data_IF_221863349117
#
_entry.id   IF_221863349117
#
_cell.length_a   1.000
_cell.length_b   1.000
_cell.length_c   1.000
_cell.angle_alpha   90.00
_cell.angle_beta   90.00
_cell.angle_gamma   90.00
#
_symmetry.space_group_name_H-M   'P 1'
#
loop_
_entity.id
_entity.type
_entity.pdbx_description
1 polymer ?
#
# COMPACT_ATOMS: atom_id res chain seq x y z
N UNK A 1 -5.69 3.28 -35.00
CA UNK A 1 -6.88 4.18 -34.35
C UNK A 1 -7.30 2.77 -33.38
N UNK A 2 -7.17 2.14 -32.35
CA UNK A 2 -8.12 0.96 -31.64
C UNK A 2 -8.52 1.07 -30.32
N UNK A 3 -10.04 1.46 -30.69
CA UNK A 3 -10.63 1.78 -29.13
C UNK A 3 -11.04 0.65 -28.14
N UNK A 4 -10.36 0.47 -27.00
CA UNK A 4 -10.66 -0.23 -26.08
C UNK A 4 -12.22 -0.11 -25.09
N UNK A 5 -12.84 -0.55 -25.84
CA UNK A 5 -14.15 -0.79 -25.08
C UNK A 5 -14.41 -0.98 -23.21
N UNK A 6 -15.11 -0.52 -22.57
CA UNK A 6 -14.90 -0.97 -21.44
C UNK A 6 -15.87 -2.05 -20.77
N UNK A 7 -14.93 -2.96 -20.05
CA UNK A 7 -16.02 -4.41 -19.84
C UNK A 7 -17.17 -3.88 -18.90
N UNK A 8 -18.52 -4.42 -19.23
CA UNK A 8 -19.58 -4.16 -19.04
C UNK A 8 -19.66 -4.82 -17.18
N UNK A 9 -19.58 -4.78 -16.20
CA UNK A 9 -19.89 -5.47 -14.77
C UNK A 9 -21.61 -6.25 -15.25
N UNK A 10 -21.60 -7.54 -14.88
CA UNK A 10 -22.76 -8.21 -15.00
C UNK A 10 -23.76 -8.04 -13.32
N UNK A 11 -24.49 -7.46 -13.27
CA UNK A 11 -25.91 -6.87 -12.43
C UNK A 11 -25.84 -8.86 -11.35
N UNK A 12 -25.49 -9.59 -11.14
CA UNK A 12 -26.53 -11.10 -11.07
C UNK A 12 -25.22 -11.90 -10.79
N UNK A 13 -24.70 -12.02 -9.46
CA UNK A 13 -24.38 -12.99 -8.97
C UNK A 13 -24.68 -13.56 -7.31
N UNK A 14 -25.91 -14.35 -7.53
CA UNK A 14 -26.36 -15.32 -6.49
C UNK A 14 -25.59 -16.29 -5.75
N UNK A 15 -24.71 -15.76 -5.48
CA UNK A 15 -24.10 -16.53 -4.68
C UNK A 15 -24.62 -17.91 -3.64
N UNK A 16 -24.16 -19.13 -4.36
CA UNK A 16 -24.63 -20.83 -4.54
C UNK A 16 -23.15 -21.22 -3.90
N UNK A 17 -23.26 -21.84 -2.30
CA UNK A 17 -22.28 -22.26 -1.74
C UNK A 17 -22.32 -24.09 -2.58
N UNK A 18 -20.87 -24.09 -2.94
CA UNK A 18 -20.52 -25.60 -3.74
C UNK A 18 -19.53 -25.98 -2.77
N UNK A 19 -19.39 -26.89 -1.84
CA UNK A 19 -18.20 -27.41 -1.17
C UNK A 19 -17.52 -28.10 -2.78
N UNK A 20 -16.27 -27.88 -2.76
CA UNK A 20 -15.58 -28.74 -3.60
C UNK A 20 -14.45 -29.45 -3.75
N UNK A 21 -13.94 -30.27 -3.87
CA UNK A 21 -13.37 -31.53 -3.71
C UNK A 21 -11.76 -30.80 -3.64
N UNK A 22 -10.60 -31.37 -3.10
CA UNK A 22 -9.40 -31.24 -2.53
C UNK A 22 -8.61 -31.23 -4.05
N UNK A 23 -8.47 -30.51 -5.10
CA UNK A 23 -7.42 -30.54 -6.03
C UNK A 23 -6.26 -30.45 -5.82
N UNK A 24 -5.06 -31.44 -6.29
CA UNK A 24 -3.68 -31.28 -5.54
C UNK A 24 -3.12 -30.73 -6.91
N UNK A 25 -2.12 -29.22 -6.29
CA UNK A 25 -1.38 -28.39 -6.60
C UNK A 25 -0.38 -29.22 -7.17
N UNK A 26 0.27 -28.65 -8.76
CA UNK A 26 1.81 -29.15 -8.82
C UNK A 26 2.72 -28.46 -7.96
N UNK A 27 3.71 -29.48 -7.37
CA UNK A 27 4.40 -28.98 -6.83
C UNK A 27 6.09 -28.23 -8.10
N UNK A 28 6.55 -26.78 -7.43
CA UNK A 28 7.41 -26.34 -8.28
C UNK A 28 8.96 -26.46 -6.91
N UNK A 29 9.68 -26.92 -7.69
CA UNK A 29 11.05 -27.22 -7.54
C UNK A 29 11.56 -25.84 -6.90
N UNK A 30 12.58 -25.83 -5.68
CA UNK A 30 13.13 -24.55 -5.08
C UNK A 30 14.44 -24.18 -5.60
N UNK A 31 15.14 -23.32 -5.71
CA UNK A 31 16.62 -23.25 -5.81
C UNK A 31 17.09 -22.90 -4.33
N UNK A 32 18.17 -23.10 -4.08
CA UNK A 32 18.95 -23.50 -2.74
C UNK A 32 19.56 -21.89 -2.50
N UNK A 33 19.80 -21.56 -1.02
CA UNK A 33 20.12 -20.67 -0.14
C UNK A 33 21.44 -20.18 -0.71
N UNK A 34 21.99 -18.86 -1.55
CA UNK A 34 23.34 -18.67 -1.60
C UNK A 34 23.09 -17.54 -2.60
N UNK A 35 22.14 -17.23 -3.24
CA UNK A 35 22.38 -16.31 -4.87
C UNK A 35 22.39 -14.94 -4.31
N UNK A 36 24.00 -14.20 -4.68
CA UNK A 36 23.97 -12.94 -4.71
C UNK A 36 22.61 -12.14 -5.37
N UNK A 37 21.71 -11.66 -4.93
CA UNK A 37 21.05 -10.39 -5.66
C UNK A 37 21.47 -9.45 -6.54
N UNK A 38 21.58 -9.67 -7.94
CA UNK A 38 21.33 -8.95 -8.70
C UNK A 38 20.22 -7.54 -8.55
N UNK A 39 20.76 -6.61 -8.65
CA UNK A 39 19.89 -5.14 -8.64
C UNK A 39 18.85 -5.07 -10.15
N UNK A 40 17.49 -5.54 -9.73
CA UNK A 40 16.50 -5.81 -10.21
C UNK A 40 16.09 -7.09 -10.69
N UNK A 41 16.53 -8.26 -10.12
CA UNK A 41 15.61 -9.16 -9.86
C UNK A 41 15.07 -9.93 -8.73
N UNK A 42 13.69 -9.99 -8.39
CA UNK A 42 12.93 -10.66 -7.36
C UNK A 42 13.43 -11.45 -6.85
N UNK A 43 13.79 -11.35 -5.53
CA UNK A 43 13.93 -12.40 -4.77
C UNK A 43 13.21 -13.81 -4.96
N UNK A 44 13.84 -14.81 -5.45
CA UNK A 44 13.77 -16.04 -5.30
C UNK A 44 12.68 -16.86 -4.59
N UNK A 45 11.13 -16.46 -4.86
CA UNK A 45 9.77 -16.45 -3.66
C UNK A 45 9.68 -17.78 -3.38
N UNK A 46 10.17 -18.80 -2.58
CA UNK A 46 9.35 -20.12 -1.99
C UNK A 46 7.66 -19.77 -2.10
N UNK A 47 6.92 -20.27 -2.81
CA UNK A 47 5.37 -20.49 -2.52
C UNK A 47 5.62 -21.22 -1.52
N UNK A 48 5.68 -20.66 -0.34
CA UNK A 48 4.81 -21.48 0.60
C UNK A 48 3.51 -21.44 0.74
N UNK A 49 2.59 -22.04 0.53
CA UNK A 49 0.79 -21.71 0.55
C UNK A 49 0.60 -20.51 1.18
N UNK A 50 -0.29 -19.66 1.38
CA UNK A 50 -0.72 -18.29 1.85
C UNK A 50 -0.94 -18.58 3.20
N UNK A 51 -1.03 -19.40 3.45
CA UNK A 51 -1.53 -20.06 4.80
C UNK A 51 -0.38 -20.26 5.64
N UNK A 52 0.55 -20.83 5.47
CA UNK A 52 1.66 -20.78 6.24
C UNK A 52 2.73 -19.70 6.13
N UNK A 53 2.08 -18.44 5.55
CA UNK A 53 3.37 -17.36 5.72
C UNK A 53 3.83 -16.82 7.22
N UNK A 54 4.30 -16.34 8.14
CA UNK A 54 4.10 -15.87 9.33
C UNK A 54 5.41 -14.45 8.84
N UNK A 55 4.82 -13.58 9.51
CA UNK A 55 5.60 -12.73 9.41
C UNK A 55 6.47 -12.53 10.72
N UNK A 56 7.87 -12.15 10.57
CA UNK A 56 8.65 -12.27 11.66
C UNK A 56 8.14 -11.22 12.96
N UNK A 57 7.90 -11.84 14.05
CA UNK A 57 7.74 -11.18 15.47
C UNK A 57 8.48 -10.48 15.74
N UNK A 58 7.91 -9.30 16.69
CA UNK A 58 8.47 -8.07 16.65
C UNK A 58 7.78 -7.63 18.27
N UNK A 59 8.31 -6.91 18.87
CA UNK A 59 7.91 -6.30 20.21
C UNK A 59 6.62 -5.05 19.46
N UNK A 60 5.39 -5.07 19.32
CA UNK A 60 4.41 -4.20 18.97
C UNK A 60 4.67 -2.47 19.89
N UNK A 61 5.26 -2.64 21.12
CA UNK A 61 5.22 -1.47 22.07
C UNK A 61 6.62 -0.94 21.32
N UNK A 62 7.87 -1.28 21.26
CA UNK A 62 8.62 -0.94 21.00
C UNK A 62 8.81 -0.41 19.70
N UNK A 63 7.79 -0.75 18.33
CA UNK A 63 8.04 -0.62 17.23
C UNK A 63 6.83 0.37 17.08
N UNK A 64 5.87 0.49 18.30
CA UNK A 64 4.64 1.91 18.13
C UNK A 64 5.52 2.81 18.52
N UNK A 65 6.27 2.65 19.90
CA UNK A 65 6.87 3.71 20.31
C UNK A 65 7.95 4.74 19.21
N UNK A 66 8.58 3.78 18.73
CA UNK A 66 9.73 4.20 17.62
C UNK A 66 8.39 5.05 16.63
N UNK A 67 7.59 4.40 15.73
CA UNK A 67 7.24 4.92 14.86
C UNK A 67 6.06 6.35 15.21
N UNK A 68 5.88 6.70 16.44
CA UNK A 68 5.20 7.67 16.93
C UNK A 68 6.55 8.82 16.82
N UNK A 69 7.38 8.24 17.82
CA UNK A 69 8.92 9.50 18.18
C UNK A 69 9.36 10.11 16.63
N UNK A 70 9.33 9.21 15.51
CA UNK A 70 9.62 9.67 14.34
C UNK A 70 8.79 10.40 13.25
N UNK A 71 7.53 9.63 13.73
CA UNK A 71 6.24 10.39 12.92
C UNK A 71 6.17 11.76 13.81
N UNK A 72 6.16 11.79 14.89
CA UNK A 72 5.94 13.11 15.63
C UNK A 72 7.52 14.50 15.24
N UNK A 73 8.63 13.49 14.78
CA UNK A 73 9.89 14.59 14.65
C UNK A 73 9.40 14.90 13.06
N UNK A 74 9.06 14.41 12.31
CA UNK A 74 9.01 14.03 10.92
C UNK A 74 7.55 15.01 10.81
N UNK A 75 6.68 15.71 11.38
CA UNK A 75 5.82 15.87 11.52
C UNK A 75 5.82 17.42 11.71
N UNK A 76 6.33 17.77 12.80
CA UNK A 76 7.65 19.04 13.32
C UNK A 76 7.88 19.76 12.29
N UNK A 77 8.82 19.34 11.66
CA UNK A 77 9.79 19.22 10.52
C UNK A 77 9.33 19.85 9.59
N UNK A 78 8.44 18.91 9.19
CA UNK A 78 7.66 19.30 7.87
C UNK A 78 6.35 19.95 8.43
N UNK A 79 6.00 20.47 9.02
CA UNK A 79 5.52 21.36 9.43
C UNK A 79 4.51 22.82 8.38
N UNK A 80 5.95 23.53 8.24
CA UNK A 80 6.20 25.08 7.71
C UNK A 80 5.77 24.56 5.95
N UNK A 81 6.45 23.29 5.74
CA UNK A 81 5.90 23.08 4.29
C UNK A 81 4.51 22.40 4.13
N UNK A 82 4.23 21.80 5.05
CA UNK A 82 2.85 21.51 4.91
C UNK A 82 1.50 22.52 5.20
N UNK A 83 2.17 23.72 5.76
CA UNK A 83 1.13 24.45 5.63
C UNK A 83 1.39 25.67 4.24
N UNK A 84 2.40 25.40 4.10
CA UNK A 84 2.48 26.14 2.67
C UNK A 84 1.94 25.34 1.33
N UNK A 85 1.91 24.16 1.49
CA UNK A 85 1.20 23.16 0.56
C UNK A 85 -0.17 23.03 0.48
N UNK A 86 -0.78 23.13 2.32
CA UNK A 86 -2.50 23.48 2.63
C UNK A 86 -2.92 24.70 1.91
N UNK A 87 -1.79 26.40 1.78
CA UNK A 87 -2.38 27.46 1.54
C UNK A 87 -2.28 27.24 -0.12
N UNK A 88 -1.23 26.55 -0.99
CA UNK A 88 -1.04 26.68 -2.26
C UNK A 88 -2.05 25.92 -2.94
N UNK A 89 -3.13 24.63 -2.19
CA UNK A 89 -3.76 23.75 -2.49
C UNK A 89 -5.05 24.73 -2.38
N UNK A 90 -5.35 25.35 -1.36
CA UNK A 90 -6.72 26.22 -1.05
C UNK A 90 -6.40 26.95 -2.51
N UNK A 91 -5.69 28.12 -2.86
CA UNK A 91 -5.37 28.89 -3.34
C UNK A 91 -5.78 27.90 -5.14
N UNK A 92 -5.25 26.97 -5.13
CA UNK A 92 -5.39 26.52 -6.74
C UNK A 92 -6.11 26.06 -7.28
N UNK A 93 -7.48 25.79 -6.59
CA UNK A 93 -8.58 24.99 -6.88
C UNK A 93 -9.74 25.61 -5.49
N UNK A 94 -10.99 25.60 -5.80
CA UNK A 94 -12.16 25.44 -4.78
C UNK A 94 -12.24 23.85 -4.14
N UNK A 95 -12.73 23.76 -2.76
CA UNK A 95 -12.62 22.85 -2.29
C UNK A 95 -12.22 22.66 -0.84
N UNK A 96 -12.08 21.17 -0.10
CA UNK A 96 -11.23 21.22 0.97
C UNK A 96 -9.56 20.61 0.69
N UNK A 97 -8.64 21.10 1.76
CA UNK A 97 -7.59 21.06 1.41
C UNK A 97 -6.90 19.47 1.24
N UNK A 98 -7.29 18.64 1.89
CA UNK A 98 -7.59 17.41 2.66
C UNK A 98 -8.51 16.32 1.16
N UNK A 99 -7.30 15.53 1.35
CA UNK A 99 -8.01 14.34 0.53
C UNK A 99 -8.07 12.98 1.34
N UNK A 100 -9.58 12.92 1.16
CA UNK A 100 -9.95 11.42 2.48
C UNK A 100 -9.72 10.13 1.38
N UNK A 101 -9.37 9.20 1.42
CA UNK A 101 -9.44 7.74 0.91
C UNK A 101 -9.52 6.98 1.63
N UNK A 102 -10.31 5.62 1.71
CA UNK A 102 -10.46 4.64 1.96
C UNK A 102 -9.51 3.79 1.83
N UNK A 103 -8.72 2.96 2.50
CA UNK A 103 -7.53 1.94 2.49
C UNK A 103 -7.65 0.69 3.25
N UNK A 104 -7.16 -0.79 2.92
CA UNK A 104 -6.99 -1.71 3.74
C UNK A 104 -6.39 -1.45 4.90
N UNK A 105 -6.26 -1.81 5.95
CA UNK A 105 -5.38 -1.94 6.97
C UNK A 105 -5.18 -3.18 7.52
N UNK A 106 -4.61 -3.52 8.60
CA UNK A 106 -3.48 -4.94 9.48
C UNK A 106 -5.62 -5.58 9.66
N UNK A 107 -5.16 -7.10 8.76
CA UNK A 107 -5.75 -8.17 9.23
C UNK A 107 -5.68 -9.00 10.43
N UNK A 108 -6.58 -8.64 11.59
CA UNK A 108 -6.11 -8.89 13.12
C UNK A 108 -6.76 -10.07 13.19
N UNK A 109 -7.46 -10.86 11.93
CA UNK A 109 -7.93 -12.22 11.97
C UNK A 109 -6.41 -13.66 11.83
N UNK A 110 -5.89 -12.91 11.05
CA UNK A 110 -4.45 -14.41 10.85
C UNK A 110 -3.75 -14.49 12.20
N UNK A 111 -3.78 -13.77 13.15
CA UNK A 111 -3.67 -14.20 14.21
C UNK A 111 -5.15 -14.20 15.47
N UNK A 112 -5.26 -15.29 15.72
CA UNK A 112 -6.25 -16.12 16.48
C UNK A 112 -6.41 -15.62 17.72
N UNK A 113 -5.12 -15.48 18.55
CA UNK A 113 -5.15 -15.05 20.02
C UNK A 113 -5.63 -13.45 19.99
N UNK A 114 -5.45 -12.76 18.66
CA UNK A 114 -6.05 -11.75 18.84
C UNK A 114 -7.67 -11.11 18.06
N UNK A 115 -8.02 -12.52 17.09
CA UNK A 115 -9.19 -12.43 17.07
C UNK A 115 -10.50 -11.70 17.89
N UNK A 116 -10.63 -10.75 18.31
CA UNK A 116 -11.49 -10.14 18.72
C UNK A 116 -13.27 -9.82 18.19
N UNK A 117 -13.97 -10.91 18.02
CA UNK A 117 -15.00 -10.33 17.64
C UNK A 117 -15.65 -9.44 16.75
N UNK A 118 -14.87 -9.56 15.10
CA UNK A 118 -15.33 -9.07 14.24
C UNK A 118 -16.29 -9.18 13.39
N UNK A 119 -17.44 -8.69 13.27
CA UNK A 119 -18.81 -8.26 12.66
C UNK A 119 -18.95 -7.78 11.35
N UNK A 120 -17.81 -8.27 10.77
CA UNK A 120 -17.87 -7.60 9.35
C UNK A 120 -18.78 -8.07 8.05
N UNK A 121 -19.32 -6.89 7.63
CA UNK A 121 -20.78 -7.80 6.90
C UNK A 121 -19.49 -8.08 5.34
N UNK A 122 -18.74 -7.46 5.20
CA UNK A 122 -17.71 -7.76 4.23
C UNK A 122 -16.60 -7.88 4.35
N UNK A 123 -16.15 -9.00 3.71
CA UNK A 123 -14.44 -8.78 3.69
C UNK A 123 -13.65 -8.32 3.00
N UNK A 124 -13.14 -7.37 3.41
CA UNK A 124 -11.85 -5.85 2.65
C UNK A 124 -10.91 -6.64 2.87
N UNK A 125 -10.20 -7.99 3.22
CA UNK A 125 -8.83 -8.39 3.98
C UNK A 125 -8.35 -7.24 4.75
N UNK A 126 -8.80 -6.58 5.63
CA UNK A 126 -7.72 -6.06 6.93
C UNK A 126 -9.05 -5.35 7.25
N UNK A 127 -8.66 -4.58 8.06
CA UNK A 127 -9.33 -3.35 8.66
C UNK A 127 -9.49 -1.99 7.84
N UNK A 128 -10.40 -1.38 7.73
CA UNK A 128 -10.71 -0.50 6.86
C UNK A 128 -10.04 1.21 6.84
N UNK A 129 -9.38 1.65 7.68
CA UNK A 129 -9.06 3.16 7.67
C UNK A 129 -9.23 4.43 7.02
N UNK A 130 -9.40 5.87 6.80
CA UNK A 130 -8.78 6.63 6.28
C UNK A 130 -7.54 7.30 5.98
N UNK A 131 -7.18 7.64 5.06
CA UNK A 131 -5.53 7.87 4.85
C UNK A 131 -6.08 9.07 4.03
N UNK A 132 -4.78 10.16 5.04
CA UNK A 132 -4.84 11.44 4.92
C UNK A 132 -4.04 11.72 3.44
N UNK A 133 -4.39 12.79 2.95
CA UNK A 133 -3.75 13.25 1.96
C UNK A 133 -3.57 14.72 1.33
N UNK A 134 -2.74 15.56 0.77
CA UNK A 134 -3.32 16.48 0.37
C UNK A 134 -3.79 16.54 -0.72
N UNK A 135 -5.17 17.40 -1.08
CA UNK A 135 -5.87 17.04 -2.58
C UNK A 135 -4.51 17.57 -3.89
N UNK A 136 -4.47 16.80 -4.34
CA UNK A 136 -3.71 16.96 -5.87
C UNK A 136 -4.75 16.53 -6.76
N UNK A 137 -5.49 16.52 -6.94
CA UNK A 137 -6.74 16.78 -7.74
C UNK A 137 -7.74 17.23 -7.86
N UNK A 138 -8.44 17.49 -8.76
CA UNK A 138 -9.66 18.83 -8.97
C UNK A 138 -10.66 17.57 -8.12
N UNK A 139 -11.92 18.65 -7.78
CA UNK A 139 -12.86 17.74 -6.96
C UNK A 139 -13.51 16.79 -7.94
N UNK A 140 -13.95 16.70 -8.78
CA UNK A 140 -14.68 16.11 -9.76
C UNK A 140 -13.96 14.89 -10.47
N UNK A 141 -12.46 14.75 -9.77
CA UNK A 141 -11.57 14.04 -10.38
C UNK A 141 -11.97 12.33 -10.72
N UNK A 142 -12.82 12.18 -9.50
CA UNK A 142 -13.19 10.59 -9.49
C UNK A 142 -15.02 10.83 -9.81
N UNK A 143 -15.34 10.93 -10.68
CA UNK A 143 -17.15 10.93 -11.20
C UNK A 143 -17.62 9.63 -11.04
N UNK A 144 -18.09 9.04 -10.66
CA UNK A 144 -19.18 8.46 -9.55
C UNK A 144 -18.06 7.16 -8.27
N UNK A 145 -17.02 8.11 -8.06
CA UNK A 145 -16.27 7.31 -6.95
C UNK A 145 -16.09 6.11 -7.47
N UNK A 146 -15.43 5.60 -8.67
CA UNK A 146 -14.69 4.46 -9.59
C UNK A 146 -13.20 4.78 -9.45
N UNK A 147 -12.87 3.62 -9.10
CA UNK A 147 -11.22 3.93 -8.72
C UNK A 147 -10.33 3.79 -9.96
N UNK A 148 -10.19 4.81 -10.90
CA UNK A 148 -9.47 4.82 -12.30
C UNK A 148 -7.61 5.31 -12.06
N UNK A 149 -6.84 4.05 -12.71
CA UNK A 149 -5.17 4.12 -11.96
C UNK A 149 -4.97 5.19 -12.59
N UNK A 150 -3.65 5.91 -12.01
CA UNK A 150 -3.41 7.01 -12.53
C UNK A 150 -2.54 6.96 -14.07
N UNK A 151 -2.70 7.84 -14.70
CA UNK A 151 -2.11 7.98 -15.64
C UNK A 151 -0.93 8.96 -15.96
N UNK A 152 0.30 8.75 -16.63
CA UNK A 152 1.14 10.10 -16.97
C UNK A 152 0.45 10.83 -17.48
N UNK A 153 0.54 12.11 -17.45
CA UNK A 153 0.14 13.34 -17.67
C UNK A 153 -1.37 13.40 -17.01
N UNK A 154 -2.12 12.59 -15.90
CA UNK A 154 -3.57 13.30 -15.89
C UNK A 154 -3.69 14.63 -15.96
N UNK A 155 -5.31 14.74 -16.71
CA UNK A 155 -5.29 15.90 -16.69
C UNK A 155 -6.62 16.67 -15.62
N UNK A 156 -6.65 15.69 -14.33
CA UNK A 156 -7.29 15.69 -13.48
C UNK A 156 -6.34 16.10 -12.31
N UNK A 157 -5.51 16.50 -12.51
CA UNK A 157 -4.03 16.32 -11.59
C UNK A 157 -3.89 18.26 -11.80
N UNK A 158 -4.03 18.87 -10.36
CA UNK A 158 -4.07 20.64 -10.43
C UNK A 158 -2.27 20.65 -10.92
N UNK A 159 -1.78 21.73 -11.39
CA UNK A 159 -0.36 22.45 -11.47
C UNK A 159 0.38 22.22 -10.28
N UNK A 160 -0.49 22.79 -9.05
CA UNK A 160 -0.18 22.54 -7.92
C UNK A 160 0.31 20.83 -7.28
N UNK A 161 -1.25 20.07 -7.54
CA UNK A 161 -1.04 18.92 -7.52
C UNK A 161 0.52 18.17 -8.11
N UNK A 162 0.73 18.21 -9.07
CA UNK A 162 1.62 18.25 -9.90
C UNK A 162 2.98 17.88 -8.94
N UNK A 163 3.33 19.19 -8.68
CA UNK A 163 4.71 19.54 -7.71
C UNK A 163 4.44 18.83 -6.40
N UNK A 164 3.12 18.74 -5.94
CA UNK A 164 3.07 18.09 -4.40
C UNK A 164 3.33 16.25 -4.87
N UNK A 165 2.55 15.65 -5.73
CA UNK A 165 2.91 14.64 -6.10
C UNK A 165 4.36 13.89 -6.51
N UNK A 166 5.20 14.98 -7.59
CA UNK A 166 6.50 14.64 -7.76
C UNK A 166 7.39 15.09 -6.46
N UNK A 167 6.98 16.00 -5.46
CA UNK A 167 7.87 15.71 -3.93
C UNK A 167 7.52 14.93 -3.24
N UNK A 168 6.15 14.23 -3.31
CA UNK A 168 5.52 13.28 -1.97
C UNK A 168 5.27 14.04 -0.92
N UNK A 169 4.90 15.37 -1.00
CA UNK A 169 4.69 16.23 0.02
C UNK A 169 3.22 16.09 0.26
N UNK A 170 2.07 15.61 -0.53
CA UNK A 170 1.12 15.17 -0.94
C UNK A 170 0.48 13.94 0.25
N UNK A 171 1.79 13.19 0.86
CA UNK A 171 1.66 11.83 1.48
C UNK A 171 2.17 12.84 2.69
N UNK A 172 2.65 13.74 3.40
CA UNK A 172 2.91 14.20 4.30
C UNK A 172 1.74 13.87 5.51
N UNK A 173 0.86 13.97 4.97
CA UNK A 173 -0.59 14.01 6.22
C UNK A 173 -0.28 12.46 6.50
N UNK A 174 -0.32 11.57 6.06
CA UNK A 174 -0.35 9.83 6.47
C UNK A 174 0.77 10.16 7.81
N UNK A 175 1.55 10.89 8.18
CA UNK A 175 2.42 10.80 9.55
C UNK A 175 1.01 10.54 10.30
N UNK A 176 -0.13 11.12 10.99
CA UNK A 176 -1.26 11.62 11.35
C UNK A 176 -1.55 10.03 11.78
N UNK A 177 -1.87 9.75 10.50
CA UNK A 177 -2.21 8.18 10.25
C UNK A 177 -1.22 7.16 11.16
N UNK A 178 0.18 7.42 11.08
CA UNK A 178 0.76 6.98 11.81
C UNK A 178 0.83 7.39 13.42
N UNK A 179 0.59 8.55 13.88
CA UNK A 179 0.29 9.06 14.94
C UNK A 179 -1.02 8.18 15.60
N UNK A 180 -1.86 7.82 14.64
CA UNK A 180 -3.30 7.13 14.98
C UNK A 180 -3.46 5.94 15.43
N UNK A 181 -2.10 5.01 14.65
CA UNK A 181 -1.85 3.47 14.77
C UNK A 181 -2.64 2.62 14.07
N UNK A 182 -2.93 3.66 12.66
CA UNK A 182 -3.45 2.99 11.52
C UNK A 182 -2.18 2.36 10.03
N UNK A 183 -1.31 3.36 10.74
CA UNK A 183 0.22 2.91 10.26
C UNK A 183 1.22 3.12 10.86
N UNK A 184 2.27 2.33 10.39
CA UNK A 184 3.84 2.02 10.55
C UNK A 184 4.38 3.47 9.11
N UNK A 185 5.26 3.98 9.71
CA UNK A 185 6.22 4.48 8.57
C UNK A 185 6.88 3.54 7.74
N UNK A 186 7.02 2.20 7.89
CA UNK A 186 7.65 1.15 6.93
C UNK A 186 6.90 0.45 7.07
N UNK A 187 6.48 -0.11 6.13
CA UNK A 187 5.24 -1.36 5.70
C UNK A 187 4.64 -1.57 4.38
N UNK A 188 3.81 -2.63 4.19
CA UNK A 188 3.31 -2.57 2.53
C UNK A 188 2.43 -1.06 2.59
N UNK A 189 2.21 -0.96 1.11
CA UNK A 189 1.47 0.08 1.01
C UNK A 189 0.22 -0.26 1.07
N UNK A 190 -0.64 0.89 1.73
CA UNK A 190 -2.05 0.54 1.63
C UNK A 190 -2.99 0.49 0.56
N UNK A 191 -3.89 -0.27 0.24
CA UNK A 191 -4.12 -0.31 -1.35
C UNK A 191 -5.90 -0.40 -0.78
N UNK A 192 -6.83 0.60 -1.99
CA UNK A 192 -7.76 0.48 -2.32
C UNK A 192 -8.62 -0.39 -1.66
N UNK A 193 -10.20 -1.12 -0.74
CA UNK A 193 -10.64 -1.89 -0.88
C UNK A 193 -11.26 -2.69 -2.21
N UNK A 194 -11.99 -1.67 -3.02
CA UNK A 194 -12.04 -2.31 -4.33
C UNK A 194 -11.22 -2.69 -5.03
N UNK A 195 -9.69 -2.06 -5.41
CA UNK A 195 -8.29 -2.95 -6.19
C UNK A 195 -7.80 -4.33 -5.20
N UNK A 196 -8.21 -4.51 -3.79
CA UNK A 196 -7.65 -5.32 -3.00
C UNK A 196 -8.41 -6.64 -3.33
N UNK A 197 -9.66 -6.29 -3.45
CA UNK A 197 -11.15 -7.81 -3.52
C UNK A 197 -10.47 -8.22 -4.88
N UNK A 198 -9.98 -7.18 -6.20
CA UNK A 198 -9.85 -7.84 -7.66
C UNK A 198 -8.27 -7.97 -7.44
N UNK A 199 -7.18 -7.70 -6.82
CA UNK A 199 -6.00 -8.46 -6.30
C UNK A 199 -6.09 -9.88 -6.45
N UNK A 200 -6.74 -9.74 -5.01
CA UNK A 200 -6.59 -11.17 -3.91
C UNK A 200 -7.41 -12.39 -5.20
N UNK A 201 -8.12 -12.10 -6.10
CA UNK A 201 -8.94 -13.46 -6.79
C UNK A 201 -7.30 -13.53 -7.92
N UNK A 202 -6.89 -12.47 -7.81
CA UNK A 202 -5.89 -12.98 -9.48
C UNK A 202 -4.50 -13.19 -8.57
N UNK A 203 -4.09 -12.99 -7.69
CA UNK A 203 -2.94 -13.47 -6.81
C UNK A 203 -3.33 -14.20 -5.26
N UNK A 204 -2.80 -14.98 -4.82
CA UNK A 204 -3.51 -15.84 -4.24
C UNK A 204 -3.00 -15.34 -2.70
N UNK A 205 -1.41 -15.02 -2.44
CA UNK A 205 -0.67 -14.55 -1.82
C UNK A 205 -0.88 -12.90 -1.52
N UNK A 206 -1.42 -12.40 -2.17
CA UNK A 206 -1.89 -10.98 -2.02
C UNK A 206 -3.10 -10.87 -0.46
N UNK A 207 -3.03 -10.95 0.00
CA UNK A 207 -3.72 -10.86 1.51
C UNK A 207 -2.95 -10.81 2.71
N UNK A 208 -1.84 -11.82 2.28
CA UNK A 208 -0.67 -11.71 3.14
C UNK A 208 0.14 -10.50 3.43
N UNK A 209 -0.17 -9.50 2.96
CA UNK A 209 0.73 -8.22 2.89
C UNK A 209 -0.40 -7.49 4.21
N UNK A 210 -1.57 -7.79 4.30
CA UNK A 210 -2.30 -7.04 5.45
C UNK A 210 -2.01 -7.61 6.94
N UNK A 211 -1.03 -8.73 6.57
CA UNK A 211 -0.41 -9.17 8.10
C UNK A 211 0.46 -8.52 8.86
N UNK A 212 0.54 -7.35 8.78
CA UNK A 212 1.21 -6.20 9.21
C UNK A 212 0.89 -4.89 9.03
N UNK A 213 1.17 -3.87 9.61
CA UNK A 213 0.48 -2.34 9.67
C UNK A 213 1.22 -2.15 8.31
N UNK A 214 0.06 -1.18 6.96
CA UNK A 214 0.65 -0.35 6.24
C UNK A 214 1.58 0.26 6.41
N UNK A 215 2.68 0.81 5.19
CA UNK A 215 3.61 1.77 5.87
C UNK A 215 3.52 2.46 5.10
N UNK A 216 4.03 3.98 5.19
CA UNK A 216 4.07 5.42 4.01
C UNK A 216 5.00 4.95 3.09
N UNK A 217 6.34 4.58 3.50
CA UNK A 217 7.03 3.81 2.33
C UNK A 217 7.73 2.45 2.93
N UNK A 218 7.77 1.50 2.17
CA UNK A 218 7.97 0.24 2.29
C UNK A 218 9.50 -0.50 1.70
N UNK A 219 9.83 -1.57 1.35
CA UNK A 219 11.00 -2.14 0.52
C UNK A 219 10.41 -2.53 -1.00
N UNK A 220 9.53 -2.72 -0.57
CA UNK A 220 8.50 -2.47 -2.42
C UNK A 220 8.96 -1.36 -2.97
N UNK A 221 8.49 -0.04 -2.72
CA UNK A 221 8.43 1.18 -2.86
C UNK A 221 9.83 1.44 -3.39
N UNK A 222 10.71 0.96 -2.71
CA UNK A 222 11.94 1.73 -2.75
C UNK A 222 12.89 0.56 -4.01
N UNK A 223 12.20 -0.32 -4.01
CA UNK A 223 12.72 -1.42 -5.16
C UNK A 223 12.14 -1.57 -6.05
N UNK A 224 10.47 -1.45 -6.48
CA UNK A 224 9.92 -1.99 -7.73
C UNK A 224 8.69 -0.43 -8.11
N UNK A 225 9.17 0.54 -8.39
CA UNK A 225 8.60 1.86 -8.39
C UNK A 225 7.56 1.81 -9.27
N UNK A 226 7.37 0.55 -10.02
CA UNK A 226 6.04 0.89 -11.31
C UNK A 226 5.12 -0.27 -11.11
N UNK A 227 4.03 -0.41 -10.72
CA UNK A 227 2.55 -1.34 -10.94
C UNK A 227 2.00 -1.24 -12.01
N UNK A 228 2.13 -1.47 -13.48
CA UNK A 228 1.70 -1.15 -14.74
C UNK A 228 1.16 -2.82 -15.22
N UNK A 229 1.47 -3.96 -14.60
CA UNK A 229 1.37 -5.17 -14.87
C UNK A 229 1.13 -6.29 -13.95
N UNK A 230 0.35 -7.16 -13.90
CA UNK A 230 0.06 -7.98 -12.61
C UNK A 230 1.36 -8.51 -12.58
N UNK A 231 2.34 -8.59 -12.83
CA UNK A 231 3.51 -9.37 -12.77
C UNK A 231 4.50 -8.37 -11.65
N UNK A 232 4.24 -6.93 -11.87
CA UNK A 232 4.71 -5.94 -11.52
C UNK A 232 3.93 -5.97 -9.77
N UNK A 233 2.94 -6.34 -10.05
CA UNK A 233 2.25 -6.25 -8.56
C UNK A 233 2.49 -8.20 -7.76
N UNK A 234 2.88 -9.03 -8.94
CA UNK A 234 3.99 -10.15 -8.30
C UNK A 234 5.10 -10.09 -7.45
N UNK A 235 5.66 -8.56 -8.10
CA UNK A 235 6.65 -8.66 -7.83
C UNK A 235 6.64 -7.67 -6.44
N UNK A 236 5.77 -6.89 -6.37
CA UNK A 236 5.71 -5.93 -4.95
C UNK A 236 5.68 -6.85 -3.99
N UNK A 237 3.91 -7.87 -4.09
CA UNK A 237 4.12 -8.42 -3.17
C UNK A 237 5.11 -9.25 -2.89
N UNK A 238 5.85 -10.51 -3.72
CA UNK A 238 7.45 -10.60 -3.19
C UNK A 238 8.04 -9.82 -2.37
N UNK A 239 8.40 -8.68 -2.69
CA UNK A 239 8.96 -7.58 -1.64
C UNK A 239 8.47 -6.99 -0.68
N UNK A 240 6.75 -6.97 -0.05
CA UNK A 240 6.38 -6.85 0.62
C UNK A 240 6.65 -8.48 1.81
N UNK A 241 6.62 -9.25 1.04
CA UNK A 241 6.71 -10.74 1.92
C UNK A 241 8.27 -10.62 2.28
N UNK A 242 9.41 -10.67 2.05
CA UNK A 242 10.36 -10.17 2.32
C UNK A 242 10.67 -8.84 3.34
N UNK A 243 10.04 -7.84 3.04
CA UNK A 243 10.45 -7.23 4.32
C UNK A 243 9.34 -7.51 5.78
N UNK A 244 8.45 -8.20 5.68
CA UNK A 244 7.99 -9.34 6.54
C UNK A 244 8.94 -10.21 7.24
N UNK A 245 9.61 -11.36 6.31
CA UNK A 245 10.39 -11.97 6.73
C UNK A 245 11.34 -11.13 7.81
N UNK A 246 11.84 -9.63 7.12
CA UNK A 246 12.98 -9.25 8.15
C UNK A 246 12.94 -8.38 8.51
N UNK A 247 11.63 -7.67 8.76
CA UNK A 247 11.12 -6.79 9.52
C UNK A 247 11.87 -6.45 11.26
N UNK A 248 12.45 -5.36 11.26
CA UNK A 248 13.04 -4.65 12.10
C UNK A 248 13.50 -3.43 12.40
N UNK A 249 13.43 -2.53 13.40
CA UNK A 249 13.99 -1.24 13.81
C UNK A 249 15.15 -1.03 12.82
N UNK A 250 15.89 -1.93 12.41
CA UNK A 250 17.33 -1.42 11.77
C UNK A 250 16.80 -1.50 10.40
N UNK A 251 15.87 -2.43 10.00
CA UNK A 251 15.29 -2.40 8.22
C UNK A 251 14.60 -1.51 8.37
N UNK A 252 13.67 -1.07 9.13
CA UNK A 252 12.70 -0.19 8.69
C UNK A 252 13.75 1.41 8.87
N UNK A 253 14.68 1.67 9.35
CA UNK A 253 15.56 2.60 9.27
C UNK A 253 16.42 2.90 7.78
N UNK A 254 16.75 1.45 7.26
CA UNK A 254 17.47 1.07 6.06
C UNK A 254 16.61 1.41 5.05
N UNK A 255 15.07 1.01 5.02
CA UNK A 255 14.19 1.26 3.97
C UNK A 255 13.83 2.65 4.17
N UNK A 256 13.61 3.87 4.97
CA UNK A 256 13.73 4.89 5.32
C UNK A 256 14.44 5.72 5.45
N UNK A 257 16.33 5.21 5.18
CA UNK A 257 17.40 5.80 4.82
C UNK A 257 17.37 5.44 3.09
N UNK A 258 16.77 4.78 2.61
CA UNK A 258 16.77 3.97 0.62
C UNK A 258 15.63 5.21 0.54
N UNK A 259 14.61 5.44 1.11
CA UNK A 259 13.20 6.18 0.61
C UNK A 259 13.98 7.80 -0.11
N UNK A 260 14.69 8.44 0.91
CA UNK A 260 15.59 9.74 0.58
C UNK A 260 16.12 9.85 -0.72
N UNK A 261 17.04 8.80 -1.22
CA UNK A 261 17.50 9.48 -2.45
C UNK A 261 16.16 8.84 -3.73
N UNK A 262 15.46 7.63 -3.57
CA UNK A 262 14.52 7.82 -4.18
C UNK A 262 13.34 8.86 -5.00
N UNK A 263 12.97 9.64 -3.06
CA UNK A 263 12.30 10.76 -3.35
C UNK A 263 12.32 11.90 -4.18
N UNK A 264 14.33 12.11 -4.02
CA UNK A 264 15.32 13.22 -4.36
C UNK A 264 15.41 12.82 -6.02
N UNK A 265 15.46 11.66 -6.73
CA UNK A 265 15.73 11.42 -7.80
C UNK A 265 14.16 11.07 -8.47
N UNK A 266 13.45 11.19 -7.94
CA UNK A 266 11.82 11.11 -8.51
C UNK A 266 11.84 10.04 -9.08
N UNK A 267 12.58 9.05 -8.75
CA UNK A 267 12.59 7.28 -9.31
C UNK A 267 11.41 6.95 -8.63
N UNK A 268 10.28 6.59 -9.80
CA UNK A 268 8.61 6.30 -9.34
C UNK A 268 7.87 7.02 -8.74
N UNK A 269 7.73 8.15 -9.35
CA UNK A 269 6.39 9.51 -9.27
C UNK A 269 5.86 9.82 -10.06
N UNK A 270 4.60 9.58 -10.07
CA UNK A 270 3.60 9.96 -11.26
C UNK A 270 2.73 11.06 -10.41
#
# INVERSE_FOLDING_TARGET
>A
MSGIQPIPVPRDVLWRSQSAGRRSTPSVTVPVPGAELRAGQPPAVMVATSSDFEPRLRSERVTRLFNVVVASCMLVAASPIMLLAAIAVRLSSRGPVFYLQERVGLDRRWNRTRAINERRREDLGGAPFTIYKFRSMRVDAEVNGQAVWAKKDDDRVTRVGKFLRASRIDELPQLLNVLRGDMNIVGPRPERPSIFVRLREQIAEYPVRQRVRPGITGLAQVSNPYDQTLDDVRRKVAFDMEYMRRQSLLEDLRIMLKTVPVMLLRIGGW
#
